data_IF_296502059823
#
_entry.id   IF_296502059823
#
_cell.length_a   1.000
_cell.length_b   1.000
_cell.length_c   1.000
_cell.angle_alpha   90.00
_cell.angle_beta   90.00
_cell.angle_gamma   90.00
#
_symmetry.space_group_name_H-M   'P 1'
#
loop_
_entity.id
_entity.type
_entity.pdbx_description
1 polymer ?
#
# COMPACT_ATOMS: atom_id res chain seq x y z
N UNK A 1 -22.63 -63.39 19.24
CA UNK A 1 -23.11 -63.21 17.51
C UNK A 1 -23.07 -62.13 16.98
N UNK A 2 -22.42 -61.87 15.84
CA UNK A 2 -22.09 -61.08 14.75
C UNK A 2 -22.62 -61.16 13.95
N UNK A 3 -23.20 -60.10 13.92
CA UNK A 3 -24.23 -59.54 12.52
C UNK A 3 -23.04 -58.48 11.93
N UNK A 4 -22.59 -59.05 10.42
CA UNK A 4 -22.23 -58.42 9.77
C UNK A 4 -23.91 -57.92 8.66
N UNK A 5 -23.95 -56.67 7.39
CA UNK A 5 -23.88 -56.51 6.36
C UNK A 5 -24.28 -55.38 6.41
N UNK A 6 -24.41 -54.40 5.50
CA UNK A 6 -23.76 -54.55 4.14
C UNK A 6 -24.21 -52.91 3.65
N UNK A 7 -23.03 -52.54 2.58
CA UNK A 7 -22.93 -51.39 2.18
C UNK A 7 -23.29 -51.60 0.99
N UNK A 8 -24.61 -50.60 0.40
CA UNK A 8 -25.12 -50.94 -1.02
C UNK A 8 -24.60 -49.34 -1.71
N UNK A 9 -23.60 -49.47 -2.65
CA UNK A 9 -23.82 -48.19 -3.32
C UNK A 9 -24.78 -48.15 -4.67
N UNK A 10 -25.22 -46.81 -4.28
CA UNK A 10 -26.07 -46.47 -6.04
C UNK A 10 -25.48 -46.07 -7.19
N UNK A 11 -25.28 -46.97 -8.46
CA UNK A 11 -24.46 -46.63 -9.29
C UNK A 11 -25.64 -45.81 -10.30
N UNK A 12 -24.92 -45.04 -10.82
CA UNK A 12 -25.73 -44.30 -12.29
C UNK A 12 -25.42 -45.01 -13.18
N UNK A 13 -26.54 -45.59 -14.14
CA UNK A 13 -26.38 -46.34 -15.16
C UNK A 13 -27.34 -45.07 -16.07
N UNK A 14 -26.19 -45.07 -17.10
CA UNK A 14 -27.30 -43.69 -18.48
C UNK A 14 -27.70 -45.14 -19.60
N UNK A 15 -28.73 -44.62 -19.97
CA UNK A 15 -29.46 -45.14 -21.16
C UNK A 15 -30.07 -44.57 -21.86
N UNK A 16 -29.22 -44.34 -23.18
CA UNK A 16 -29.57 -43.49 -23.68
C UNK A 16 -30.48 -43.60 -25.31
N UNK A 17 -30.97 -43.15 -26.13
CA UNK A 17 -31.79 -43.08 -27.26
C UNK A 17 -33.50 -42.59 -27.58
N UNK A 18 -33.69 -42.32 -28.57
CA UNK A 18 -32.82 -42.07 -29.59
C UNK A 18 -33.93 -41.40 -31.30
N UNK A 19 -33.39 -40.45 -31.80
CA UNK A 19 -33.26 -39.75 -33.05
C UNK A 19 -34.62 -39.33 -33.40
N UNK A 20 -35.16 -38.57 -34.05
CA UNK A 20 -35.43 -38.33 -35.98
C UNK A 20 -35.22 -36.75 -35.74
N UNK A 21 -34.81 -36.35 -37.15
CA UNK A 21 -33.91 -37.00 -38.69
C UNK A 21 -33.73 -35.76 -39.13
N UNK A 22 -33.00 -35.33 -39.44
CA UNK A 22 -32.56 -34.25 -40.45
C UNK A 22 -31.49 -33.81 -41.43
N UNK A 23 -30.85 -34.65 -42.21
CA UNK A 23 -30.09 -34.86 -43.35
C UNK A 23 -29.70 -33.68 -43.86
N UNK A 24 -28.36 -33.41 -44.32
CA UNK A 24 -27.41 -33.71 -45.29
C UNK A 24 -26.24 -32.43 -45.05
N UNK A 25 -25.04 -33.25 -44.56
CA UNK A 25 -23.65 -33.46 -45.39
C UNK A 25 -23.27 -32.73 -46.70
N UNK A 26 -21.85 -31.80 -47.16
CA UNK A 26 -20.94 -32.70 -47.62
C UNK A 26 -19.78 -32.06 -47.01
N UNK A 27 -18.77 -33.43 -46.90
CA UNK A 27 -17.35 -32.94 -46.56
C UNK A 27 -16.68 -32.48 -48.01
N UNK A 28 -16.00 -31.79 -47.46
CA UNK A 28 -14.59 -31.75 -48.24
C UNK A 28 -13.14 -31.69 -47.55
N UNK A 29 -12.69 -32.38 -47.73
CA UNK A 29 -10.93 -32.65 -47.08
C UNK A 29 -9.90 -31.95 -47.39
N UNK A 30 -8.61 -31.81 -46.74
CA UNK A 30 -7.11 -31.02 -46.89
C UNK A 30 -7.21 -29.75 -46.62
N UNK A 31 -6.43 -29.68 -45.39
CA UNK A 31 -5.17 -29.91 -45.28
C UNK A 31 -4.04 -28.95 -45.15
N UNK A 32 -3.46 -29.06 -44.17
CA UNK A 32 -1.90 -27.61 -43.75
C UNK A 32 -2.39 -26.70 -44.46
N UNK A 33 -2.33 -25.31 -43.45
CA UNK A 33 -0.79 -24.80 -43.15
C UNK A 33 -0.86 -23.70 -42.16
N UNK A 34 0.11 -23.52 -41.29
CA UNK A 34 0.81 -22.95 -40.70
C UNK A 34 1.22 -21.49 -41.22
N UNK A 35 0.37 -20.43 -40.68
CA UNK A 35 0.58 -19.11 -40.76
C UNK A 35 1.11 -18.01 -39.79
N UNK A 36 2.26 -17.65 -40.03
CA UNK A 36 3.19 -16.88 -38.81
C UNK A 36 2.81 -15.20 -39.47
N UNK A 37 2.54 -14.81 -39.13
CA UNK A 37 2.24 -13.39 -39.44
C UNK A 37 3.41 -12.49 -38.43
N UNK A 38 4.12 -12.19 -39.26
CA UNK A 38 5.26 -11.17 -38.90
C UNK A 38 5.17 -10.34 -39.74
N UNK A 39 5.52 -9.16 -38.59
CA UNK A 39 5.03 -8.08 -38.23
C UNK A 39 6.14 -6.78 -38.54
N UNK A 40 6.92 -6.97 -39.49
CA UNK A 40 8.16 -6.31 -39.64
C UNK A 40 7.76 -4.72 -39.17
N UNK A 41 8.21 -3.85 -38.23
CA UNK A 41 7.87 -2.20 -38.09
C UNK A 41 9.55 -1.99 -38.01
N UNK A 42 9.97 -1.72 -39.33
CA UNK A 42 11.81 -1.18 -39.66
C UNK A 42 11.26 0.15 -39.06
N UNK A 43 12.15 0.89 -38.00
CA UNK A 43 11.87 2.44 -37.33
C UNK A 43 13.40 2.80 -37.29
N UNK A 44 14.03 3.17 -38.61
CA UNK A 44 15.50 3.48 -38.99
C UNK A 44 15.48 5.30 -38.22
N UNK A 45 15.81 5.41 -37.09
CA UNK A 45 15.67 6.67 -36.31
C UNK A 45 17.04 7.26 -36.55
N UNK A 46 18.29 7.13 -38.20
CA UNK A 46 19.66 8.24 -37.51
C UNK A 46 18.94 9.26 -37.29
N UNK A 47 19.73 9.51 -36.04
CA UNK A 47 19.87 11.25 -35.66
C UNK A 47 21.01 11.10 -35.08
N UNK A 48 21.98 11.57 -36.47
CA UNK A 48 22.83 12.13 -36.47
C UNK A 48 23.05 13.51 -36.12
N UNK A 49 23.72 13.99 -34.82
CA UNK A 49 23.42 14.79 -33.69
C UNK A 49 25.39 15.31 -33.26
N UNK A 50 25.69 15.50 -34.34
CA UNK A 50 27.16 16.12 -34.29
C UNK A 50 27.39 17.53 -33.52
N UNK A 51 26.54 17.44 -32.25
CA UNK A 51 27.38 18.83 -30.96
C UNK A 51 28.86 18.74 -31.03
N UNK A 52 30.00 18.90 -31.72
CA UNK A 52 31.36 20.07 -31.30
C UNK A 52 30.86 21.19 -30.17
N UNK A 53 30.63 20.77 -29.30
CA UNK A 53 30.48 21.51 -28.38
C UNK A 53 31.84 21.82 -27.22
N UNK A 54 32.73 22.45 -28.42
CA UNK A 54 34.38 22.50 -27.37
C UNK A 54 33.38 23.79 -26.85
N UNK A 55 32.72 23.40 -25.59
CA UNK A 55 32.57 24.23 -24.44
C UNK A 55 34.22 24.36 -23.63
N UNK A 56 35.25 25.21 -23.68
CA UNK A 56 36.16 25.37 -22.82
C UNK A 56 35.56 26.07 -22.03
N UNK A 57 34.53 25.85 -20.63
CA UNK A 57 34.43 26.49 -19.67
C UNK A 57 35.33 26.21 -18.54
N UNK A 58 36.24 26.89 -18.84
CA UNK A 58 37.43 27.27 -17.78
C UNK A 58 36.31 27.67 -16.52
N UNK A 59 35.54 27.03 -15.74
CA UNK A 59 34.81 27.23 -14.62
C UNK A 59 35.07 26.53 -13.59
N UNK A 60 36.22 27.75 -13.13
CA UNK A 60 37.27 27.96 -11.99
C UNK A 60 35.42 27.86 -10.67
N UNK A 61 34.67 27.11 -10.49
CA UNK A 61 33.39 27.34 -9.73
C UNK A 61 33.93 26.58 -8.54
N UNK A 62 35.09 27.27 -7.63
CA UNK A 62 35.25 27.31 -6.47
C UNK A 62 33.14 27.33 -5.43
N UNK A 63 33.04 26.75 -5.93
CA UNK A 63 31.69 26.13 -5.51
C UNK A 63 32.14 26.03 -4.16
N UNK A 64 32.43 26.77 -3.15
CA UNK A 64 32.05 26.28 -1.56
C UNK A 64 30.87 26.45 -1.33
N UNK A 65 29.91 25.48 -2.19
CA UNK A 65 28.69 25.37 -1.71
C UNK A 65 28.51 24.56 -0.51
N UNK A 66 28.73 25.24 1.04
CA UNK A 66 28.23 25.10 1.88
C UNK A 66 26.91 25.02 1.67
N UNK A 67 26.27 24.19 1.17
CA UNK A 67 24.70 24.24 0.84
C UNK A 67 24.69 23.08 2.02
N UNK A 68 25.02 23.29 3.17
CA UNK A 68 24.28 23.53 4.56
C UNK A 68 22.98 23.46 4.16
N UNK A 69 21.91 23.02 3.97
CA UNK A 69 21.16 22.69 3.36
C UNK A 69 19.95 22.83 4.68
N UNK A 70 19.82 22.63 5.44
CA UNK A 70 19.82 22.77 7.19
C UNK A 70 18.47 23.45 6.40
N UNK A 71 18.08 23.72 5.59
CA UNK A 71 16.33 24.40 5.49
C UNK A 71 15.55 24.08 6.18
N UNK A 72 15.57 24.87 7.26
CA UNK A 72 14.35 24.47 8.23
C UNK A 72 13.12 23.67 7.40
N UNK A 73 13.11 22.64 8.64
CA UNK A 73 11.65 22.01 7.92
C UNK A 73 10.44 22.69 7.51
N UNK A 74 9.98 22.85 6.23
CA UNK A 74 9.19 23.27 5.90
C UNK A 74 7.51 23.47 6.89
N UNK A 75 6.86 24.03 7.13
CA UNK A 75 6.04 24.39 7.84
C UNK A 75 5.01 23.61 7.69
N UNK A 76 4.39 22.87 8.61
CA UNK A 76 3.26 21.51 7.95
C UNK A 76 1.99 22.48 7.59
N UNK A 77 1.65 22.06 6.37
CA UNK A 77 0.30 22.52 6.16
C UNK A 77 -0.67 22.58 7.45
N UNK A 78 -1.67 23.67 7.26
CA UNK A 78 -2.99 23.38 8.26
C UNK A 78 -3.41 22.51 7.81
N UNK A 79 -4.06 21.48 8.54
CA UNK A 79 -4.92 20.26 8.18
C UNK A 79 -6.49 20.82 8.35
N UNK A 80 -7.44 20.68 7.23
CA UNK A 80 -8.43 21.02 6.89
C UNK A 80 -9.87 20.34 7.59
N UNK A 81 -9.50 19.53 8.66
CA UNK A 81 -10.09 18.77 10.20
C UNK A 81 -9.41 18.72 11.28
N UNK A 82 -9.55 18.19 12.04
CA UNK A 82 -9.54 18.63 13.62
C UNK A 82 -8.39 17.06 13.67
N UNK A 83 -7.29 17.56 13.95
CA UNK A 83 -6.50 16.50 14.36
C UNK A 83 -5.83 16.41 15.71
N UNK A 84 -6.13 15.11 16.06
CA UNK A 84 -6.10 14.27 17.38
C UNK A 84 -4.61 14.05 17.55
N UNK A 85 -3.29 14.41 18.08
CA UNK A 85 -2.26 13.89 18.02
C UNK A 85 -2.10 12.97 19.44
N UNK A 86 -1.79 11.77 19.11
CA UNK A 86 -1.60 10.64 20.67
C UNK A 86 0.15 10.60 20.71
N UNK A 87 0.92 10.20 21.41
CA UNK A 87 2.12 8.97 21.42
C UNK A 87 1.88 8.06 20.74
N UNK A 88 2.83 7.37 20.31
CA UNK A 88 2.82 5.79 20.01
C UNK A 88 2.81 5.22 21.05
N UNK A 89 3.52 5.49 22.46
CA UNK A 89 3.71 4.44 23.67
C UNK A 89 1.86 4.77 23.99
N UNK A 90 1.34 5.88 24.12
CA UNK A 90 -0.03 6.30 24.81
C UNK A 90 -0.87 4.98 23.97
N UNK A 91 -0.58 4.20 22.33
CA UNK A 91 -1.05 3.67 21.94
C UNK A 91 -0.94 2.07 22.09
N UNK A 92 0.59 2.02 21.88
CA UNK A 92 0.37 0.62 22.22
C UNK A 92 0.91 -0.08 23.35
N UNK A 93 1.24 1.07 24.67
CA UNK A 93 2.12 0.68 25.90
C UNK A 93 3.63 0.56 25.51
N UNK A 94 4.11 0.62 24.96
CA UNK A 94 5.72 0.69 24.43
C UNK A 94 6.01 1.55 23.36
N UNK A 95 7.43 2.13 23.94
CA UNK A 95 8.20 2.58 23.09
C UNK A 95 8.56 2.24 21.31
N UNK A 96 8.28 3.48 20.64
CA UNK A 96 8.91 3.06 19.30
C UNK A 96 10.47 2.63 19.21
N UNK A 97 11.02 1.79 18.74
CA UNK A 97 10.49 1.23 17.61
C UNK A 97 9.58 0.17 17.56
N UNK A 98 9.51 -0.44 19.13
CA UNK A 98 8.44 -1.30 19.71
C UNK A 98 7.21 -1.37 19.11
N UNK A 99 6.55 -2.13 19.04
CA UNK A 99 6.92 -4.07 19.47
C UNK A 99 7.54 -5.39 18.03
N UNK A 100 8.55 -5.68 18.70
CA UNK A 100 8.98 -6.65 17.92
C UNK A 100 8.04 -7.69 17.26
N UNK A 101 7.28 -8.15 17.83
CA UNK A 101 5.79 -8.88 17.59
C UNK A 101 4.38 -8.12 16.97
N UNK A 102 3.65 -9.09 16.44
CA UNK A 102 2.55 -7.48 15.33
C UNK A 102 1.29 -7.64 17.31
N UNK A 103 1.79 -5.71 17.64
CA UNK A 103 0.85 -5.83 18.60
C UNK A 103 -0.49 -4.96 17.84
N UNK A 104 -1.50 -5.44 17.98
CA UNK A 104 -2.79 -4.87 17.71
C UNK A 104 -3.35 -4.03 18.83
N UNK A 105 -4.25 -2.88 18.82
CA UNK A 105 -4.77 -1.95 19.61
C UNK A 105 -6.16 -1.50 18.79
N UNK A 106 -7.53 -1.22 19.80
CA UNK A 106 -8.46 -0.86 19.59
C UNK A 106 -8.34 0.89 19.66
N UNK A 107 -8.63 1.54 18.63
CA UNK A 107 -7.97 2.94 18.52
C UNK A 107 -9.34 3.65 17.91
N UNK A 108 -9.83 4.68 18.45
CA UNK A 108 -10.85 5.48 18.35
C UNK A 108 -10.08 6.49 17.33
N UNK A 109 -10.83 6.84 16.00
CA UNK A 109 -10.33 7.78 14.86
C UNK A 109 -11.31 8.73 14.95
N UNK A 110 -11.04 9.67 15.55
CA UNK A 110 -12.08 11.27 15.46
C UNK A 110 -12.90 11.60 13.99
N UNK A 111 -13.87 11.85 13.68
CA UNK A 111 -14.78 11.56 12.68
C UNK A 111 -16.13 13.05 12.73
N UNK A 112 -16.03 13.52 11.67
CA UNK A 112 -14.54 13.83 10.74
C UNK A 112 -13.72 14.48 11.58
N UNK A 113 -12.15 13.60 11.22
CA UNK A 113 -11.00 14.13 11.47
C UNK A 113 -9.71 13.00 11.18
N UNK A 114 -8.41 13.04 12.12
CA UNK A 114 -7.43 12.37 11.76
C UNK A 114 -7.03 12.57 13.45
N UNK A 115 -6.22 10.72 13.35
CA UNK A 115 -5.61 10.51 14.74
C UNK A 115 -4.56 10.54 14.42
N UNK A 116 -3.57 11.01 14.67
CA UNK A 116 -1.92 11.37 14.33
C UNK A 116 -1.24 10.53 15.37
N UNK A 117 -0.76 9.33 15.08
CA UNK A 117 -0.03 8.92 16.18
C UNK A 117 1.73 8.86 15.70
N UNK A 118 2.04 9.95 16.62
CA UNK A 118 3.51 10.63 16.44
C UNK A 118 4.22 9.43 17.28
N UNK A 119 5.62 8.86 16.64
CA UNK A 119 6.77 8.60 16.29
C UNK A 119 7.89 9.21 16.35
N UNK A 120 9.25 8.82 16.93
CA UNK A 120 10.50 9.43 16.44
C UNK A 120 11.35 8.01 16.13
N UNK A 121 12.14 7.89 14.77
CA UNK A 121 12.87 6.93 14.46
C UNK A 121 14.03 6.69 15.15
N UNK A 122 14.52 7.89 15.88
CA UNK A 122 16.41 7.70 16.43
C UNK A 122 17.04 7.39 15.47
N UNK A 123 18.59 7.40 16.26
CA UNK A 123 19.62 7.12 15.52
C UNK A 123 19.68 5.49 14.97
N UNK A 124 19.05 4.44 14.68
CA UNK A 124 19.20 3.57 14.20
C UNK A 124 18.85 3.25 12.93
N UNK A 125 19.33 2.08 12.08
CA UNK A 125 18.88 1.17 10.86
C UNK A 125 17.77 0.40 11.37
N UNK A 126 16.39 0.81 11.22
CA UNK A 126 15.71 -0.45 11.20
C UNK A 126 14.27 -0.59 10.11
N UNK A 127 13.53 -1.80 10.14
CA UNK A 127 12.49 -1.61 9.40
C UNK A 127 11.40 -2.22 10.16
N UNK A 128 10.18 -1.97 9.65
CA UNK A 128 8.99 -2.80 10.39
C UNK A 128 7.56 -2.15 9.26
N UNK A 129 6.38 -2.37 9.92
CA UNK A 129 4.78 -2.74 9.26
C UNK A 129 4.26 -1.49 10.41
N UNK A 130 3.63 -0.82 9.18
CA UNK A 130 2.56 -0.19 10.29
C UNK A 130 1.29 -0.24 9.35
N UNK A 131 -0.43 -1.03 9.60
CA UNK A 131 -1.27 -1.33 9.68
C UNK A 131 -2.57 -1.09 10.23
N UNK A 132 -3.77 -0.52 9.77
CA UNK A 132 -4.76 -0.77 10.37
C UNK A 132 -5.72 -1.80 9.89
N UNK A 133 -6.24 -2.56 10.77
CA UNK A 133 -7.38 -3.52 10.92
C UNK A 133 -8.53 -3.49 10.92
N UNK A 134 -9.34 -3.47 9.58
CA UNK A 134 -10.65 -3.62 10.43
C UNK A 134 -11.50 -3.97 11.36
N UNK A 135 -12.34 -2.95 12.20
CA UNK A 135 -13.05 -3.93 13.00
C UNK A 135 -14.53 -4.07 12.82
N UNK A 136 -14.84 -5.03 13.03
CA UNK A 136 -16.39 -5.83 13.15
C UNK A 136 -17.21 -4.72 13.24
N UNK A 137 -17.22 -3.97 14.32
CA UNK A 137 -18.52 -2.92 14.63
C UNK A 137 -17.99 -1.43 13.69
N UNK A 138 -17.29 -1.28 13.25
CA UNK A 138 -17.08 0.00 12.18
C UNK A 138 -16.71 -0.49 10.69
N UNK A 139 -17.54 -0.20 9.50
CA UNK A 139 -17.69 -0.58 8.41
C UNK A 139 -16.87 0.67 8.30
N UNK A 140 -16.39 0.57 6.99
CA UNK A 140 -15.92 2.39 5.96
C UNK A 140 -14.33 2.06 4.99
N UNK A 141 -13.90 2.64 4.91
CA UNK A 141 -12.29 2.74 4.33
C UNK A 141 -11.58 3.25 5.30
N UNK A 142 -10.77 3.54 5.40
CA UNK A 142 -9.62 4.15 6.04
C UNK A 142 -8.18 4.47 5.68
N UNK A 143 -8.08 5.26 5.32
CA UNK A 143 -6.98 6.25 4.58
C UNK A 143 -5.72 6.43 5.45
N UNK A 144 -4.83 6.36 5.65
CA UNK A 144 -3.76 6.99 6.48
C UNK A 144 -2.23 6.71 5.93
N UNK A 145 -1.38 7.27 6.54
CA UNK A 145 -0.05 7.48 5.38
C UNK A 145 0.92 7.82 6.92
N UNK A 146 2.18 7.68 6.83
CA UNK A 146 3.38 8.33 7.52
C UNK A 146 3.56 9.48 7.01
N UNK A 147 3.67 10.73 7.60
CA UNK A 147 4.18 11.76 7.28
C UNK A 147 4.44 12.57 8.02
N UNK A 148 5.63 13.64 8.03
CA UNK A 148 5.88 14.83 9.05
C UNK A 148 5.13 15.34 9.50
N UNK A 149 4.01 15.72 9.19
CA UNK A 149 2.76 16.51 9.36
C UNK A 149 1.49 15.93 10.01
N UNK A 150 0.89 16.33 11.04
CA UNK A 150 -0.01 16.07 11.22
C UNK A 150 -1.35 16.00 11.27
N UNK A 151 -2.20 14.91 10.58
CA UNK A 151 -3.45 15.14 9.70
C UNK A 151 -2.94 15.17 8.45
N UNK A 152 -1.80 14.77 7.82
CA UNK A 152 -1.58 14.78 6.27
C UNK A 152 -1.70 12.75 5.46
N UNK A 153 -2.24 13.27 4.92
CA UNK A 153 -2.39 11.96 4.57
C UNK A 153 -1.90 11.65 3.16
N UNK A 154 -1.06 12.68 2.40
CA UNK A 154 -0.31 12.56 1.49
C UNK A 154 1.08 13.71 1.92
N UNK A 155 2.61 13.42 2.26
CA UNK A 155 3.21 14.43 2.21
C UNK A 155 4.22 14.24 1.15
N UNK A 156 4.28 15.20 0.66
CA UNK A 156 5.44 15.61 -0.24
C UNK A 156 6.62 15.36 -0.40
N UNK A 157 7.03 15.34 0.54
CA UNK A 157 8.45 14.95 1.25
C UNK A 157 9.06 13.63 1.57
N UNK A 158 8.06 13.21 1.07
CA UNK A 158 8.04 11.60 1.64
C UNK A 158 7.52 10.90 -0.18
N UNK A 159 8.26 9.41 -0.11
CA UNK A 159 7.49 8.96 -1.03
C UNK A 159 5.86 8.52 -1.20
N UNK A 160 5.08 9.29 -1.45
CA UNK A 160 3.74 9.40 -0.78
C UNK A 160 3.25 8.24 -1.72
N UNK A 161 3.71 7.35 -2.56
CA UNK A 161 2.71 6.00 -2.82
C UNK A 161 3.04 4.99 -2.00
N UNK A 162 4.46 4.81 -1.21
CA UNK A 162 5.16 3.85 -0.23
C UNK A 162 4.61 3.95 0.96
N UNK A 163 4.55 5.40 1.42
CA UNK A 163 3.91 5.96 2.65
C UNK A 163 2.45 6.32 2.98
N UNK A 164 1.83 5.93 1.87
CA UNK A 164 0.00 5.88 1.94
C UNK A 164 -0.23 4.44 1.65
N UNK A 165 -1.89 4.19 2.43
CA UNK A 165 -2.57 2.99 2.28
C UNK A 165 -3.69 3.65 2.36
N UNK A 166 -4.99 2.93 1.62
CA UNK A 166 -6.40 2.64 2.70
C UNK A 166 -6.52 1.62 2.65
N UNK A 167 -7.39 0.91 4.01
CA UNK A 167 -8.10 -0.36 4.22
C UNK A 167 -9.23 -0.46 3.59
N UNK A 168 -9.41 -1.49 3.74
CA UNK A 168 -11.00 -2.27 3.97
C UNK A 168 -10.64 -3.54 4.07
N UNK A 169 -9.88 -4.57 4.04
CA UNK A 169 -9.98 -5.82 4.21
C UNK A 169 -8.64 -6.22 4.22
N UNK A 170 -7.74 -4.93 4.05
CA UNK A 170 -5.84 -5.67 4.35
C UNK A 170 -5.18 -4.66 3.99
N UNK A 171 -3.38 -4.47 4.27
CA UNK A 171 -2.77 -4.44 3.57
C UNK A 171 -1.80 -3.65 4.86
N UNK A 172 -0.61 -3.24 4.79
CA UNK A 172 0.45 -2.43 5.50
C UNK A 172 1.05 -1.39 5.07
N UNK A 173 1.49 -0.53 5.11
CA UNK A 173 2.83 0.20 5.19
C UNK A 173 4.22 -0.59 5.66
N UNK A 174 4.80 -0.70 4.89
CA UNK A 174 6.22 -1.00 5.43
C UNK A 174 7.36 0.30 5.25
N UNK A 175 8.12 0.10 6.41
CA UNK A 175 9.11 1.27 6.55
C UNK A 175 10.22 1.05 7.02
N UNK A 176 11.37 1.78 6.96
CA UNK A 176 12.85 2.17 6.93
C UNK A 176 13.35 3.15 7.28
N UNK A 177 14.32 3.06 8.00
CA UNK A 177 15.40 3.79 8.19
C UNK A 177 16.92 3.83 7.31
N UNK A 178 16.94 2.57 6.31
CA UNK A 178 18.04 2.47 5.83
C UNK A 178 18.21 3.33 4.61
N UNK A 179 19.69 3.60 4.59
CA UNK A 179 20.44 4.27 3.44
C UNK A 179 19.69 3.43 2.07
N UNK A 180 19.57 2.58 1.73
CA UNK A 180 19.30 2.05 0.33
C UNK A 180 17.91 1.12 0.78
N UNK A 181 16.60 1.74 0.57
CA UNK A 181 15.28 1.44 1.04
C UNK A 181 15.12 0.62 -0.10
N UNK A 182 14.41 -0.91 0.85
CA UNK A 182 14.12 -1.96 -0.70
C UNK A 182 12.56 -1.40 -1.35
N UNK A 183 12.35 -1.17 -2.70
CA UNK A 183 11.29 -0.99 -3.43
C UNK A 183 9.79 -1.29 -2.63
N UNK A 184 8.93 -0.33 -2.61
CA UNK A 184 7.70 0.12 -2.28
C UNK A 184 7.96 0.22 -0.26
N UNK A 185 8.46 0.11 -0.33
CA UNK A 185 8.85 0.82 1.43
C UNK A 185 8.65 2.30 1.36
N UNK A 186 8.48 2.88 2.83
CA UNK A 186 8.31 4.03 3.08
C UNK A 186 9.53 4.49 3.43
N UNK A 187 10.24 5.08 3.41
CA UNK A 187 11.76 5.47 3.36
C UNK A 187 11.55 6.44 4.15
N UNK A 188 12.18 6.47 5.99
CA UNK A 188 12.15 7.53 6.95
C UNK A 188 13.39 7.93 7.26
N UNK A 189 13.76 8.96 7.82
CA UNK A 189 15.10 10.02 7.98
C UNK A 189 15.09 9.12 9.59
N UNK A 190 16.70 9.02 9.78
CA UNK A 190 17.17 8.99 11.12
C UNK A 190 16.56 10.14 12.14
N UNK A 191 16.60 9.99 13.64
CA UNK A 191 16.17 10.47 14.58
C UNK A 191 15.22 11.87 14.00
N UNK A 192 14.19 11.49 13.00
CA UNK A 192 13.01 12.17 12.68
C UNK A 192 11.71 12.06 13.11
N UNK A 193 10.77 12.70 13.63
CA UNK A 193 9.27 12.93 14.14
C UNK A 193 8.36 12.74 12.83
N UNK A 194 7.77 11.68 13.40
CA UNK A 194 7.09 11.34 12.03
C UNK A 194 5.64 11.38 12.67
N UNK A 195 4.40 11.50 11.76
CA UNK A 195 3.02 10.71 12.37
C UNK A 195 2.43 9.60 11.43
N UNK A 196 2.24 8.20 11.85
CA UNK A 196 0.80 8.24 11.89
C UNK A 196 -0.41 8.48 11.76
N UNK A 197 -0.72 8.65 10.15
CA UNK A 197 -2.32 9.33 10.27
C UNK A 197 -3.17 8.59 9.87
N UNK A 198 -4.38 8.43 10.20
CA UNK A 198 -5.55 7.73 10.37
C UNK A 198 -6.49 8.47 10.36
N UNK A 199 -7.76 8.26 9.18
CA UNK A 199 -9.02 8.76 9.31
C UNK A 199 -9.55 7.99 8.33
N UNK A 200 -11.09 8.29 8.83
CA UNK A 200 -12.48 7.82 7.38
C UNK A 200 -12.61 8.79 6.62
N UNK A 201 -12.17 10.20 6.52
CA UNK A 201 -12.56 11.25 5.77
C UNK A 201 -11.46 10.98 4.48
N UNK A 202 -11.71 10.99 3.33
CA UNK A 202 -10.75 11.33 1.85
C UNK A 202 -11.14 13.05 1.58
N UNK A 203 -9.40 13.43 1.34
CA UNK A 203 -9.41 14.74 0.96
C UNK A 203 -10.09 16.26 1.16
N UNK A 204 -10.95 15.93 2.84
CA UNK A 204 -12.07 16.84 3.11
C UNK A 204 -13.36 16.50 2.49
N UNK A 205 -13.73 15.06 2.54
CA UNK A 205 -15.27 14.79 1.92
C UNK A 205 -16.03 14.35 3.14
N UNK A 206 -17.21 13.50 2.76
CA UNK A 206 -17.77 12.71 3.78
C UNK A 206 -16.78 11.27 4.46
N UNK A 207 -17.28 11.28 5.44
CA UNK A 207 -16.25 10.21 6.48
C UNK A 207 -17.32 9.13 5.89
N UNK A 208 -16.56 7.97 5.56
CA UNK A 208 -17.04 6.83 5.41
C UNK A 208 -16.99 5.77 6.40
N UNK A 209 -17.07 6.43 7.94
CA UNK A 209 -17.28 5.30 8.85
C UNK A 209 -18.33 5.33 8.99
N UNK A 210 -18.88 4.03 9.15
CA UNK A 210 -20.49 3.46 9.28
C UNK A 210 -20.40 2.31 10.26
N UNK A 211 -21.00 3.04 11.47
CA UNK A 211 -21.15 2.30 12.54
C UNK A 211 -22.19 1.23 13.04
N UNK A 212 -21.56 0.34 13.23
CA UNK A 212 -22.89 -0.83 12.81
C UNK A 212 -22.98 -1.57 14.79
N UNK A 213 -22.54 -1.10 15.53
CA UNK A 213 -22.27 -1.12 17.35
C UNK A 213 -21.40 -0.73 17.93
N UNK A 214 -22.30 0.81 18.50
CA UNK A 214 -20.91 1.59 19.02
C UNK A 214 -21.49 2.96 18.75
N UNK A 215 -20.85 4.13 19.40
CA UNK A 215 -20.67 5.81 19.25
C UNK A 215 -19.36 6.20 18.74
N UNK A 216 -18.85 5.38 17.75
CA UNK A 216 -17.06 6.05 17.51
C UNK A 216 -17.01 5.37 17.01
N UNK A 217 -15.95 5.58 15.78
CA UNK A 217 -15.21 5.39 14.44
C UNK A 217 -14.11 4.73 15.63
N UNK A 218 -14.05 3.03 14.76
CA UNK A 218 -12.96 2.53 15.28
C UNK A 218 -12.13 1.52 14.42
N UNK A 219 -10.63 1.45 14.81
CA UNK A 219 -9.88 0.22 13.85
C UNK A 219 -9.04 -0.04 14.91
N UNK A 220 -8.46 -1.05 14.45
CA UNK A 220 -7.28 -2.02 15.39
C UNK A 220 -6.21 -1.60 14.90
N UNK A 221 -5.60 -0.51 15.14
CA UNK A 221 -3.79 -0.17 15.07
C UNK A 221 -2.60 -1.67 15.33
N UNK A 222 -1.64 -1.78 14.22
CA UNK A 222 -1.09 -2.50 14.34
C UNK A 222 0.24 -2.20 14.17
N UNK A 223 1.58 -2.81 14.53
CA UNK A 223 2.69 -2.00 14.35
C UNK A 223 3.52 -3.56 14.67
N UNK A 224 4.90 -3.68 14.03
CA UNK A 224 5.74 -4.60 13.85
C UNK A 224 7.04 -4.21 13.69
N UNK A 225 7.98 -4.47 14.21
CA UNK A 225 9.30 -3.86 14.07
C UNK A 225 9.85 -5.24 14.21
N UNK A 226 11.40 -4.73 13.07
CA UNK A 226 11.95 -6.07 12.47
C UNK A 226 13.65 -5.77 12.86
N UNK A 227 14.21 -5.76 14.08
CA UNK A 227 15.74 -5.39 14.16
C UNK A 227 16.80 -5.98 13.18
#
# INVERSE_FOLDING_TARGET
MLVLMSLSALGCNDEGGRATDTFAVTDDDSGTTEDSGDGDGDGDGDGDGDGDGDGDGDGDGDGDGDGDGDGDPEPCPEPDLDVQIVSWESVHGIAFPGPIYNHAKNTVIPDPGYLAIEFNTANFVNQGAVYSVGNTNTGGARWGSISRCPGQVHDPQLDAANCTHTWGIGGTIEWTTAQDPEDGTCALEPNTTYYFNLTFVRDTGDSTCNIIAGNNCTTTVAASYQP
#
